data_IF_907712570141
#
_entry.id   IF_907712570141
#
_cell.length_a   1.000
_cell.length_b   1.000
_cell.length_c   1.000
_cell.angle_alpha   90.00
_cell.angle_beta   90.00
_cell.angle_gamma   90.00
#
_symmetry.space_group_name_H-M   'P 1'
#
loop_
_entity.id
_entity.type
_entity.pdbx_description
1 polymer ?
#
# COMPACT_ATOMS: atom_id res chain seq x y z
N UNK A 1 -14.95 6.04 -11.57
CA UNK A 1 -13.53 6.02 -10.92
C UNK A 1 -13.11 7.34 -10.46
N UNK A 2 -13.12 7.78 -9.02
CA UNK A 2 -12.58 8.97 -8.45
C UNK A 2 -11.72 8.93 -8.21
N UNK A 3 -10.57 10.26 -8.36
CA UNK A 3 -9.56 10.27 -7.89
C UNK A 3 -9.49 10.98 -6.59
N UNK A 4 -8.19 9.69 -5.79
CA UNK A 4 -7.86 10.67 -4.59
C UNK A 4 -6.85 11.02 -4.16
N UNK A 5 -6.36 12.33 -3.66
CA UNK A 5 -5.67 12.61 -4.05
C UNK A 5 -4.66 12.97 -2.36
N UNK A 6 -3.46 12.75 -1.99
CA UNK A 6 -2.83 12.59 -0.93
C UNK A 6 -1.13 14.28 -1.05
N UNK A 7 -0.85 14.01 -0.15
CA UNK A 7 0.08 15.15 -0.35
C UNK A 7 0.99 15.06 -1.34
N UNK A 8 1.75 14.33 -1.49
CA UNK A 8 2.85 13.65 -2.26
C UNK A 8 1.81 12.97 -3.44
N UNK A 9 0.96 11.78 -3.45
CA UNK A 9 0.61 10.84 -4.25
C UNK A 9 -0.80 10.74 -4.66
N UNK A 10 -0.94 10.41 -5.57
CA UNK A 10 -2.87 10.15 -5.85
C UNK A 10 -2.74 8.83 -6.35
N UNK A 11 -4.48 8.08 -6.46
CA UNK A 11 -4.84 7.07 -7.05
C UNK A 11 -6.36 7.12 -7.35
N UNK A 12 -6.63 6.28 -8.20
CA UNK A 12 -7.81 6.15 -8.64
C UNK A 12 -8.96 4.90 -7.92
N UNK A 13 -10.06 5.57 -7.18
CA UNK A 13 -10.61 4.67 -6.58
C UNK A 13 -11.91 4.37 -7.67
N UNK A 14 -12.30 2.44 -7.88
CA UNK A 14 -13.23 2.13 -8.08
C UNK A 14 -15.03 2.36 -7.73
N UNK A 15 -15.42 2.33 -8.43
CA UNK A 15 -17.11 2.46 -8.10
C UNK A 15 -17.06 2.37 -6.30
N UNK A 16 -18.03 2.63 -5.51
CA UNK A 16 -18.05 2.33 -4.07
C UNK A 16 -16.94 2.30 -2.95
N UNK A 17 -15.55 2.01 -3.73
CA UNK A 17 -14.51 2.54 -2.72
C UNK A 17 -14.77 3.81 -2.11
N UNK A 18 -14.46 4.12 -0.80
CA UNK A 18 -14.31 5.37 -0.19
C UNK A 18 -12.76 5.39 0.44
N UNK A 19 -12.66 7.21 0.48
CA UNK A 19 -10.95 7.04 0.55
C UNK A 19 -11.12 8.07 2.29
N UNK A 20 -10.77 7.82 2.74
CA UNK A 20 -10.48 9.28 4.16
C UNK A 20 -9.36 8.65 4.63
N UNK A 21 -9.00 10.22 5.10
CA UNK A 21 -7.72 10.76 5.60
C UNK A 21 -7.57 10.76 6.87
N UNK A 22 -6.81 10.01 7.90
CA UNK A 22 -6.80 10.26 9.16
C UNK A 22 -6.06 10.66 9.51
N UNK A 23 -5.33 11.07 11.01
CA UNK A 23 -4.14 11.83 11.04
C UNK A 23 -3.10 11.31 10.90
N UNK A 24 -2.70 9.64 10.87
CA UNK A 24 -1.53 9.05 10.30
C UNK A 24 -1.41 8.41 8.91
N UNK A 25 -2.24 7.59 8.28
CA UNK A 25 -2.49 7.56 6.88
C UNK A 25 -3.74 7.81 6.46
N UNK A 26 -4.07 7.36 5.01
CA UNK A 26 -4.84 7.16 4.16
C UNK A 26 -5.71 6.00 4.21
N UNK A 27 -7.00 5.76 4.33
CA UNK A 27 -7.63 4.56 4.54
C UNK A 27 -8.69 3.94 3.32
N UNK A 28 -8.72 3.54 2.89
CA UNK A 28 -9.29 3.00 1.08
C UNK A 28 -10.48 1.88 2.02
N UNK A 29 -11.60 1.78 1.58
CA UNK A 29 -12.01 0.67 1.72
C UNK A 29 -13.89 0.53 0.93
N UNK A 30 -14.31 -0.33 0.60
CA UNK A 30 -15.43 -0.53 -0.22
C UNK A 30 -16.62 -0.55 0.75
N UNK A 31 -17.57 0.54 0.27
CA UNK A 31 -18.71 0.43 1.31
C UNK A 31 -19.37 -0.95 1.95
N UNK A 32 -19.77 -1.71 0.70
CA UNK A 32 -20.07 -3.26 1.14
C UNK A 32 -19.11 -4.64 1.07
N UNK A 33 -17.51 -3.79 1.62
CA UNK A 33 -16.18 -4.73 1.47
C UNK A 33 -15.94 -5.15 2.53
N UNK A 34 -15.24 -6.23 2.37
CA UNK A 34 -14.39 -7.29 3.59
C UNK A 34 -13.20 -6.67 4.16
N UNK A 35 -12.45 -5.90 3.98
CA UNK A 35 -10.97 -5.28 4.36
C UNK A 35 -11.26 -3.84 3.72
N UNK A 36 -9.71 -3.56 4.34
CA UNK A 36 -9.33 -1.81 4.38
C UNK A 36 -7.91 -1.81 3.59
N UNK A 37 -7.78 -1.10 2.66
CA UNK A 37 -6.40 -0.47 2.32
C UNK A 37 -6.06 0.56 2.87
N UNK A 38 -4.43 0.64 3.84
CA UNK A 38 -4.10 1.46 4.29
C UNK A 38 -2.82 2.07 3.00
N UNK A 39 -2.90 3.30 3.34
CA UNK A 39 -1.06 3.86 3.17
C UNK A 39 -0.73 4.93 4.32
N UNK A 40 0.70 4.82 4.32
CA UNK A 40 1.14 5.84 5.07
C UNK A 40 2.39 6.32 4.83
N UNK A 41 2.84 7.80 4.48
CA UNK A 41 3.38 8.20 3.68
C UNK A 41 4.89 8.66 4.59
N UNK A 42 5.55 8.35 4.31
CA UNK A 42 7.14 8.53 4.79
C UNK A 42 8.17 9.59 4.26
N UNK A 43 8.77 10.60 4.46
CA UNK A 43 9.42 11.31 3.93
C UNK A 43 10.74 11.39 4.86
N UNK A 44 12.29 11.71 3.92
CA UNK A 44 13.25 11.69 4.39
C UNK A 44 14.27 12.61 3.68
N UNK A 45 15.04 12.97 4.38
CA UNK A 45 16.00 13.98 3.15
C UNK A 45 17.01 13.10 2.56
N UNK A 46 17.22 13.27 1.56
CA UNK A 46 17.35 12.64 0.12
C UNK A 46 16.47 11.54 -0.09
N UNK A 47 17.12 10.62 -1.31
CA UNK A 47 16.36 9.54 -1.73
C UNK A 47 16.18 8.39 -0.96
N UNK A 48 15.28 7.42 -1.10
CA UNK A 48 14.69 6.49 -0.10
C UNK A 48 15.57 5.27 -1.03
N UNK A 49 16.48 4.86 -0.33
CA UNK A 49 17.39 3.17 -0.50
C UNK A 49 16.17 2.43 -0.14
N UNK A 50 16.46 1.00 -1.26
CA UNK A 50 15.96 -0.61 -0.49
C UNK A 50 16.19 -0.41 0.74
N UNK A 51 17.19 -0.47 1.49
CA UNK A 51 17.91 -0.41 2.55
C UNK A 51 16.72 0.47 3.68
N UNK A 52 15.71 1.18 3.45
CA UNK A 52 15.09 2.12 3.83
C UNK A 52 13.67 1.24 3.99
N UNK A 53 13.57 0.41 2.89
CA UNK A 53 12.43 0.33 2.74
C UNK A 53 12.56 -1.30 3.48
N UNK A 54 13.49 -2.16 4.11
CA UNK A 54 13.66 -2.83 4.58
C UNK A 54 13.57 -2.38 6.21
N UNK A 55 14.33 -1.48 6.73
CA UNK A 55 13.85 -0.69 8.06
C UNK A 55 12.30 -0.66 8.30
N UNK A 56 11.49 -0.48 7.45
CA UNK A 56 10.51 0.15 7.75
C UNK A 56 9.14 -1.43 7.70
N UNK A 57 10.04 -2.41 7.07
CA UNK A 57 9.50 -3.70 7.23
C UNK A 57 10.29 -4.70 8.39
N UNK A 58 11.12 -4.25 9.13
CA UNK A 58 11.66 -5.05 9.63
C UNK A 58 10.94 -5.63 10.99
N UNK A 59 10.05 -4.94 11.58
CA UNK A 59 9.47 -5.65 13.05
C UNK A 59 8.45 -6.90 12.39
N UNK A 60 8.38 -6.51 11.04
CA UNK A 60 7.13 -8.03 10.32
C UNK A 60 8.16 -9.07 9.41
N UNK A 61 9.39 -8.72 9.19
CA UNK A 61 10.39 -9.51 8.83
C UNK A 61 11.08 -10.48 9.13
N UNK A 62 10.27 -11.62 9.35
CA UNK A 62 11.10 -13.15 9.51
C UNK A 62 11.52 -13.65 8.43
N UNK A 63 12.64 -14.78 8.56
CA UNK A 63 13.34 -15.49 7.85
C UNK A 63 12.58 -16.07 7.01
N UNK A 64 11.68 -16.91 7.25
CA UNK A 64 10.94 -17.69 6.69
C UNK A 64 9.55 -16.93 5.65
N UNK A 65 9.61 -15.24 5.61
CA UNK A 65 8.78 -14.79 4.49
C UNK A 65 9.38 -14.79 3.04
N UNK A 66 8.71 -15.08 1.83
CA UNK A 66 8.86 -15.03 0.76
C UNK A 66 8.24 -13.55 0.35
N UNK A 67 9.25 -12.64 -0.24
CA UNK A 67 9.59 -11.45 -0.35
C UNK A 67 9.32 -11.19 -1.84
N UNK A 68 8.71 -10.44 -2.48
CA UNK A 68 8.57 -10.18 -3.94
C UNK A 68 8.77 -9.27 -4.48
N UNK A 69 10.17 -9.15 -5.16
CA UNK A 69 10.17 -6.82 -5.72
C UNK A 69 9.30 -7.41 -6.71
N UNK A 70 8.81 -5.59 -6.76
CA UNK A 70 7.91 -5.53 -7.48
C UNK A 70 8.11 -4.18 -8.01
N UNK A 71 7.00 -3.28 -9.01
CA UNK A 71 6.87 -1.42 -9.54
C UNK A 71 5.78 -1.33 -9.67
N UNK A 72 5.04 -0.23 -8.98
CA UNK A 72 3.68 0.30 -8.96
C UNK A 72 3.61 1.56 -10.04
N UNK A 73 3.89 1.71 -10.82
CA UNK A 73 4.03 3.02 -11.48
C UNK A 73 5.36 3.88 -11.14
N UNK A 74 5.32 4.87 -10.86
CA UNK A 74 6.86 5.34 -10.57
C UNK A 74 7.53 4.64 -9.11
N UNK A 75 6.87 4.12 -8.70
CA UNK A 75 7.53 3.53 -7.07
C UNK A 75 7.88 2.15 -7.66
N UNK A 76 8.85 1.46 -6.61
CA UNK A 76 9.73 0.84 -6.85
C UNK A 76 9.59 -0.08 -5.33
N UNK A 77 9.66 -1.06 -4.86
CA UNK A 77 9.94 -2.04 -3.87
C UNK A 77 9.40 -3.61 -3.40
N UNK A 78 9.07 -3.60 -2.57
CA UNK A 78 8.49 -5.01 -2.62
C UNK A 78 7.49 -5.41 -1.74
N UNK A 79 6.37 -6.71 -1.61
CA UNK A 79 5.85 -6.94 -1.12
C UNK A 79 5.94 -8.45 -0.39
N UNK A 80 5.00 -8.47 0.56
CA UNK A 80 5.06 -10.18 1.48
C UNK A 80 3.91 -9.99 1.48
N UNK A 81 3.35 -11.63 2.27
CA UNK A 81 1.76 -11.47 3.00
C UNK A 81 1.88 -12.21 3.97
N UNK A 82 0.90 -12.10 4.81
CA UNK A 82 1.31 -12.68 6.37
C UNK A 82 -0.29 -13.36 6.60
N UNK A 83 -0.09 -14.40 7.29
CA UNK A 83 -1.42 -15.00 7.22
C UNK A 83 -1.66 -15.44 8.67
N UNK A 84 -2.76 -15.11 9.76
CA UNK A 84 -2.63 -15.61 11.39
C UNK A 84 -4.16 -16.64 11.05
N UNK A 85 -4.25 -17.03 11.80
CA UNK A 85 -5.55 -18.31 11.84
C UNK A 85 -6.89 -17.51 11.46
N UNK A 86 -7.24 -16.25 11.53
CA UNK A 86 -8.37 -16.41 10.62
C UNK A 86 -8.49 -14.77 9.97
N UNK A 87 -7.09 -14.20 9.34
CA UNK A 87 -6.72 -13.19 9.11
C UNK A 87 -6.02 -12.88 8.15
N UNK A 88 -5.74 -12.19 6.99
CA UNK A 88 -5.02 -12.12 5.84
C UNK A 88 -4.31 -11.10 5.43
N UNK A 89 -2.62 -10.34 5.40
CA UNK A 89 -2.26 -9.23 5.26
C UNK A 89 -1.37 -9.15 3.98
N UNK A 90 -1.39 -8.40 3.40
CA UNK A 90 -0.88 -7.84 2.55
C UNK A 90 0.20 -6.71 2.65
N UNK A 91 1.11 -6.81 2.34
CA UNK A 91 1.98 -5.51 2.79
C UNK A 91 2.85 -5.23 1.28
N UNK A 92 2.99 -3.92 0.70
CA UNK A 92 3.56 -3.09 -0.34
C UNK A 92 4.72 -2.28 0.78
N UNK A 93 5.57 -2.25 0.68
CA UNK A 93 6.90 -0.97 0.95
C UNK A 93 7.25 -0.50 -0.43
N UNK A 94 6.86 0.78 -0.73
CA UNK A 94 7.50 1.10 -1.97
C UNK A 94 7.90 2.57 -1.93
N UNK A 95 9.03 2.96 -2.86
CA UNK A 95 9.42 4.49 -2.36
C UNK A 95 9.69 5.29 -4.09
N UNK A 96 9.90 6.26 -4.05
CA UNK A 96 10.04 7.15 -5.33
C UNK A 96 10.18 8.77 -5.07
N UNK A 97 12.00 8.54 -4.94
CA UNK A 97 12.35 9.95 -4.52
C UNK A 97 12.83 9.77 -3.20
N UNK A 98 12.78 10.95 -2.95
CA UNK A 98 12.46 11.28 -0.75
C UNK A 98 11.73 10.58 -0.41
N UNK A 99 9.85 10.31 -1.23
CA UNK A 99 9.13 9.69 -0.34
C UNK A 99 8.99 7.84 -0.60
N UNK A 100 8.96 7.08 1.15
CA UNK A 100 8.19 5.77 1.22
C UNK A 100 7.17 5.99 1.52
N UNK A 101 6.24 4.54 0.86
CA UNK A 101 5.35 4.62 1.11
C UNK A 101 5.44 3.11 1.90
N UNK A 102 4.57 2.91 3.01
CA UNK A 102 4.10 1.37 3.83
C UNK A 102 2.16 1.24 3.16
N UNK A 103 1.91 0.30 2.67
CA UNK A 103 0.55 0.13 2.28
C UNK A 103 0.57 -1.05 2.97
N UNK A 104 -0.75 -1.29 3.46
CA UNK A 104 -1.02 -2.54 4.52
C UNK A 104 -2.53 -2.57 3.17
N UNK A 105 -2.90 -3.99 2.91
CA UNK A 105 -4.24 -4.58 3.29
C UNK A 105 -4.97 -5.81 3.61
N UNK A 106 -5.86 -5.02 4.75
CA UNK A 106 -6.09 -6.71 5.83
C UNK A 106 -7.30 -6.87 5.18
N UNK A 107 -7.56 -8.20 5.78
CA UNK A 107 -9.14 -8.75 5.80
C UNK A 107 -9.48 -10.55 6.09
N UNK A 108 -10.20 -10.69 6.47
CA UNK A 108 -10.84 -12.75 6.66
C UNK A 108 -10.05 -13.39 5.51
N UNK A 109 -9.55 -14.14 6.56
CA UNK A 109 -8.69 -15.14 5.04
C UNK A 109 -9.54 -15.70 4.03
N UNK A 110 -11.16 -16.27 4.51
CA UNK A 110 -11.93 -16.57 3.94
C UNK A 110 -12.12 -15.50 2.43
N UNK A 111 -11.63 -14.24 2.14
CA UNK A 111 -12.20 -13.38 1.86
C UNK A 111 -10.80 -13.08 0.90
N UNK A 112 -10.01 -13.30 1.27
CA UNK A 112 -8.37 -13.08 0.71
C UNK A 112 -8.65 -12.95 -0.63
N UNK A 113 -9.05 -12.54 -1.86
CA UNK A 113 -9.18 -13.31 -2.98
C UNK A 113 -10.30 -12.31 -3.91
N UNK A 114 -11.19 -11.71 -2.67
CA UNK A 114 -12.70 -11.34 -3.10
C UNK A 114 -12.31 -9.77 -3.61
N UNK A 115 -11.35 -9.04 -2.79
CA UNK A 115 -11.16 -7.45 -3.62
C UNK A 115 -9.40 -7.57 -3.79
N UNK A 116 -8.75 -8.49 -3.89
CA UNK A 116 -7.38 -9.13 -4.06
C UNK A 116 -7.24 -8.53 -6.31
N UNK A 117 -7.77 -8.76 -6.60
CA UNK A 117 -7.84 -7.72 -8.47
C UNK A 117 -8.46 -6.41 -7.91
N UNK A 118 -9.30 -5.67 -7.38
CA UNK A 118 -9.42 -4.28 -7.30
C UNK A 118 -8.27 -4.07 -6.43
N UNK A 119 -7.89 -4.22 -5.04
CA UNK A 119 -6.92 -3.33 -4.41
C UNK A 119 -5.65 -2.94 -5.75
N UNK A 120 -5.25 -4.56 -6.52
CA UNK A 120 -4.13 -3.93 -6.95
C UNK A 120 -4.29 -3.36 -8.76
N UNK A 121 -6.18 -3.11 -8.73
CA UNK A 121 -6.07 -1.72 -9.37
C UNK A 121 -5.63 -0.55 -8.79
N UNK A 122 -6.55 -0.33 -8.09
CA UNK A 122 -6.27 0.90 -7.18
C UNK A 122 -4.37 0.89 -7.13
N UNK A 123 -3.39 0.20 -6.25
CA UNK A 123 -2.12 0.15 -6.61
C UNK A 123 -1.92 0.97 -7.93
N UNK A 124 -2.17 -0.04 -9.11
CA UNK A 124 -1.66 0.27 -10.18
C UNK A 124 -1.93 1.56 -10.70
N UNK A 125 -2.89 2.49 -10.53
CA UNK A 125 -3.15 3.78 -10.19
C UNK A 125 -2.07 4.57 -9.87
N UNK A 126 -1.81 4.41 -8.64
CA UNK A 126 -0.78 5.31 -7.90
C UNK A 126 -0.11 5.51 -8.53
N UNK A 127 0.50 7.72 -8.40
CA UNK A 127 0.88 8.25 -8.93
C UNK A 127 1.68 9.04 -8.25
N UNK A 128 3.13 9.22 -8.15
CA UNK A 128 3.78 10.75 -7.38
C UNK A 128 3.21 11.68 -8.08
N UNK A 129 3.08 12.97 -7.10
CA UNK A 129 2.66 14.03 -7.73
C UNK A 129 4.18 15.16 -8.02
N UNK A 130 4.63 14.90 -8.88
CA UNK A 130 5.72 15.70 -9.37
C UNK A 130 5.69 17.29 -9.23
N UNK A 131 6.16 18.44 -8.39
CA UNK A 131 5.76 19.68 -8.31
C UNK A 131 7.27 19.62 -9.46
N UNK A 132 6.39 20.49 -10.51
CA UNK A 132 7.72 21.20 -11.38
C UNK A 132 8.23 22.29 -11.21
#
# INVERSE_FOLDING_TARGET
MEEFIDSVWRVKLPNKWQGEHSDECATFYHTDGVGALQITTFEKEGEVQPEDLQMLADELLTPEIEISELRIGDFRGFSFELEDDAECWRYWFVSAGEFALAITYNCDIEDRDKEAGVVLEILRSLRVLIEE
#
